data_IF_591304238143
#
_entry.id   IF_591304238143
#
_cell.length_a   1.000
_cell.length_b   1.000
_cell.length_c   1.000
_cell.angle_alpha   90.00
_cell.angle_beta   90.00
_cell.angle_gamma   90.00
#
_symmetry.space_group_name_H-M   'P 1'
#
loop_
_entity.id
_entity.type
_entity.pdbx_description
1 polymer ?
#
# COMPACT_ATOMS: atom_id res chain seq x y z
N UNK A 1 33.92 36.99 25.89
CA UNK A 1 33.51 35.68 26.45
C UNK A 1 32.42 35.68 27.08
N UNK A 2 31.34 34.89 26.53
CA UNK A 2 30.02 34.27 27.09
C UNK A 2 28.64 34.29 26.00
N UNK A 3 28.67 33.48 25.34
CA UNK A 3 27.58 33.56 24.37
C UNK A 3 26.74 31.71 25.31
N UNK A 4 25.50 31.92 25.85
CA UNK A 4 24.56 31.07 26.11
C UNK A 4 24.48 30.17 25.51
N UNK A 5 24.94 28.57 25.29
CA UNK A 5 24.33 27.92 24.75
C UNK A 5 22.89 27.11 24.95
N UNK A 6 22.10 27.78 24.72
CA UNK A 6 20.38 27.10 25.14
C UNK A 6 20.29 25.76 24.32
N UNK A 7 20.40 23.97 25.46
CA UNK A 7 20.74 23.07 24.98
C UNK A 7 18.67 22.86 24.62
N UNK A 8 18.89 22.92 23.09
CA UNK A 8 17.25 22.12 22.51
C UNK A 8 17.39 20.89 22.83
N UNK A 9 16.91 20.35 23.85
CA UNK A 9 16.40 18.93 24.61
C UNK A 9 15.40 18.82 23.94
N UNK A 10 16.21 17.81 22.93
CA UNK A 10 14.90 16.82 21.64
C UNK A 10 14.03 16.24 23.04
N UNK A 11 13.13 16.48 22.90
CA UNK A 11 12.48 15.82 23.53
C UNK A 11 11.91 14.74 23.35
N UNK A 12 12.25 13.62 23.49
CA UNK A 12 11.81 12.21 23.21
C UNK A 12 10.60 11.53 23.70
N UNK A 13 9.53 11.88 23.63
CA UNK A 13 8.55 11.26 24.69
C UNK A 13 8.56 9.85 23.77
N UNK A 14 9.04 9.34 25.41
CA UNK A 14 9.10 7.48 25.24
C UNK A 14 7.69 6.89 24.99
N UNK A 15 7.48 6.37 24.23
CA UNK A 15 6.70 5.27 23.46
C UNK A 15 5.87 4.54 24.87
N UNK A 16 4.65 4.33 24.82
CA UNK A 16 4.55 3.38 26.11
C UNK A 16 4.97 2.02 25.50
N UNK A 17 5.02 1.11 26.69
CA UNK A 17 5.21 -0.09 26.44
C UNK A 17 4.76 -0.98 26.00
N UNK A 18 4.38 -1.02 24.46
CA UNK A 18 3.62 -1.93 23.74
C UNK A 18 4.02 -2.77 23.05
N UNK A 19 3.72 -4.01 22.72
CA UNK A 19 4.46 -4.95 21.59
C UNK A 19 5.04 -4.10 20.48
N UNK A 20 6.42 -5.20 20.37
CA UNK A 20 7.24 -4.51 19.05
C UNK A 20 6.49 -5.23 17.90
N UNK A 21 6.39 -4.29 16.93
CA UNK A 21 6.03 -4.85 15.57
C UNK A 21 7.04 -5.95 15.32
N UNK A 22 6.30 -7.01 14.03
CA UNK A 22 6.92 -8.29 13.88
C UNK A 22 7.25 -7.20 12.36
N UNK A 23 6.77 -6.20 11.60
CA UNK A 23 7.33 -5.95 10.57
C UNK A 23 8.32 -4.65 10.78
N UNK A 24 9.01 -4.61 10.19
CA UNK A 24 10.15 -2.78 10.10
C UNK A 24 9.63 -2.90 9.27
N UNK A 25 9.45 -3.09 7.77
CA UNK A 25 9.20 -2.23 6.52
C UNK A 25 7.61 -2.88 5.97
N UNK A 26 6.95 -2.26 5.55
CA UNK A 26 5.50 -2.64 4.91
C UNK A 26 5.29 -1.60 3.84
N UNK A 27 4.72 -2.19 2.49
CA UNK A 27 4.23 -2.06 1.50
C UNK A 27 2.79 -1.66 1.26
N UNK A 28 1.82 -0.80 1.67
CA UNK A 28 0.40 -1.26 1.51
C UNK A 28 0.06 -0.54 0.02
N UNK A 29 -0.90 -1.48 -0.35
CA UNK A 29 -1.37 -1.40 -1.21
C UNK A 29 -2.96 -1.04 -1.48
N UNK A 30 -3.24 -0.11 -1.56
CA UNK A 30 -4.74 0.59 -1.82
C UNK A 30 -5.04 0.46 -3.08
N UNK A 31 -6.60 -0.19 -3.53
CA UNK A 31 -7.25 0.33 -4.17
C UNK A 31 -7.60 1.71 -4.75
N UNK A 32 -7.36 1.87 -5.72
CA UNK A 32 -8.08 3.23 -6.13
C UNK A 32 -9.64 3.62 -5.21
N UNK A 33 -10.51 2.44 -5.98
CA UNK A 33 -11.87 2.31 -5.67
C UNK A 33 -12.05 2.08 -4.17
N UNK A 34 -10.91 2.15 -3.61
CA UNK A 34 -10.94 1.91 -1.66
C UNK A 34 -11.16 3.61 -1.17
N UNK A 35 -10.55 4.54 -2.19
CA UNK A 35 -11.11 5.54 -1.66
C UNK A 35 -12.37 6.35 -2.14
N UNK A 36 -13.11 5.82 -2.95
CA UNK A 36 -14.52 6.43 -3.36
C UNK A 36 -15.54 6.58 -2.25
N UNK A 37 -15.63 5.14 -1.18
CA UNK A 37 -16.47 5.24 0.09
C UNK A 37 -17.96 4.76 -0.81
N UNK A 38 -18.94 5.72 -0.82
CA UNK A 38 -20.14 5.75 -1.72
C UNK A 38 -20.32 6.00 -2.80
N UNK A 39 -19.52 7.60 -3.19
CA UNK A 39 -19.00 8.32 -4.39
C UNK A 39 -19.30 6.92 -5.65
N UNK A 40 -19.19 7.65 -6.67
CA UNK A 40 -19.05 7.13 -8.09
C UNK A 40 -17.81 7.07 -9.47
N UNK A 41 -17.25 8.26 -8.32
CA UNK A 41 -16.27 9.12 -8.75
C UNK A 41 -15.25 9.72 -7.97
N UNK A 42 -13.79 9.73 -8.12
CA UNK A 42 -13.04 10.55 -7.13
C UNK A 42 -12.62 10.18 -5.76
N UNK A 43 -12.12 11.20 -5.16
CA UNK A 43 -12.02 10.53 -3.23
C UNK A 43 -13.34 11.13 -2.66
N UNK A 44 -13.35 10.29 -1.59
CA UNK A 44 -14.30 10.78 -0.68
C UNK A 44 -13.94 11.44 0.49
N UNK A 45 -14.09 12.41 0.52
CA UNK A 45 -13.25 13.18 2.41
C UNK A 45 -13.36 12.29 3.70
N UNK A 46 -14.67 11.51 3.77
CA UNK A 46 -15.04 10.79 4.57
C UNK A 46 -14.42 9.58 4.87
N UNK A 47 -13.32 8.80 4.00
CA UNK A 47 -12.73 7.99 3.29
C UNK A 47 -11.31 7.80 3.74
N UNK A 48 -11.18 9.17 2.86
CA UNK A 48 -9.54 9.35 3.07
C UNK A 48 -8.78 9.64 3.82
N UNK A 49 -9.86 10.67 5.25
CA UNK A 49 -8.96 10.96 6.33
C UNK A 49 -9.11 10.11 7.14
N UNK A 50 -10.10 8.54 7.67
CA UNK A 50 -9.31 7.65 8.35
C UNK A 50 -8.36 6.76 7.79
N UNK A 51 -8.37 6.47 6.51
CA UNK A 51 -6.96 5.73 6.03
C UNK A 51 -6.08 6.74 6.69
N UNK A 52 -5.76 7.70 6.21
CA UNK A 52 -4.63 8.64 6.67
C UNK A 52 -4.54 8.31 8.39
N UNK A 53 -5.71 8.53 8.94
CA UNK A 53 -5.45 8.33 10.40
C UNK A 53 -4.77 6.67 10.91
N UNK A 54 -5.33 5.66 10.21
CA UNK A 54 -4.78 3.98 9.92
C UNK A 54 -3.34 4.40 10.00
N UNK A 55 -2.78 4.82 8.65
CA UNK A 55 -1.63 4.79 8.30
C UNK A 55 -1.06 5.64 9.14
N UNK A 56 -1.38 6.73 9.66
CA UNK A 56 -0.50 7.40 10.80
C UNK A 56 -0.21 6.31 12.16
N UNK A 57 -0.95 6.04 12.62
CA UNK A 57 -1.37 5.05 13.99
C UNK A 57 -0.32 3.86 14.15
N UNK A 58 -0.06 3.22 12.43
CA UNK A 58 1.29 2.03 12.36
C UNK A 58 2.24 2.99 12.06
N UNK A 59 2.58 3.83 11.16
CA UNK A 59 3.71 4.84 11.50
C UNK A 59 4.43 4.66 12.81
N UNK A 60 3.63 5.07 13.80
CA UNK A 60 4.01 5.90 15.50
C UNK A 60 4.10 4.88 16.07
N UNK A 61 3.90 3.00 15.55
CA UNK A 61 4.89 2.52 16.18
C UNK A 61 6.43 2.01 15.57
N UNK A 62 6.83 3.08 14.88
CA UNK A 62 8.02 3.02 14.14
C UNK A 62 8.18 2.15 13.18
N UNK A 63 7.56 1.70 12.52
CA UNK A 63 7.67 0.84 10.81
C UNK A 63 7.71 2.04 10.21
N UNK A 64 8.31 1.31 9.02
CA UNK A 64 8.61 1.96 7.54
C UNK A 64 7.54 1.54 7.35
N UNK A 65 6.76 2.46 6.42
CA UNK A 65 5.45 2.27 5.55
C UNK A 65 6.02 3.38 4.11
N UNK A 66 5.72 2.52 3.05
CA UNK A 66 5.70 2.87 1.82
C UNK A 66 4.00 2.25 1.25
N UNK A 67 3.75 3.49 0.40
CA UNK A 67 2.54 2.92 -0.07
C UNK A 67 2.03 2.95 -1.55
N UNK A 68 1.67 2.19 -2.77
CA UNK A 68 1.22 2.05 -3.94
C UNK A 68 -0.63 2.61 -3.97
N UNK A 69 -0.92 3.20 -4.85
CA UNK A 69 -2.32 3.44 -4.73
C UNK A 69 -2.36 3.46 -6.47
N UNK A 70 -3.86 2.51 -6.54
CA UNK A 70 -4.38 2.15 -7.73
C UNK A 70 -5.45 3.72 -8.27
N UNK A 71 -5.43 3.69 -9.39
CA UNK A 71 -6.05 4.72 -10.14
C UNK A 71 -7.33 4.74 -10.52
N UNK A 72 -8.70 3.17 -10.36
CA UNK A 72 -9.64 3.27 -10.87
C UNK A 72 -10.58 4.34 -9.96
N UNK A 73 -10.90 5.26 -9.42
CA UNK A 73 -11.47 5.89 -8.94
C UNK A 73 -11.54 7.10 -9.91
N UNK A 74 -10.54 7.32 -10.75
CA UNK A 74 -10.18 8.16 -11.44
C UNK A 74 -10.82 7.76 -13.26
N UNK A 75 -10.04 7.05 -13.09
CA UNK A 75 -9.73 6.49 -14.80
C UNK A 75 -9.78 4.89 -14.52
N UNK A 76 -10.88 4.46 -15.42
CA UNK A 76 -11.18 2.58 -15.47
C UNK A 76 -10.73 2.15 -16.55
N UNK A 77 -9.32 1.32 -17.21
CA UNK A 77 -9.36 1.26 -18.09
C UNK A 77 -10.21 0.59 -19.57
N UNK A 78 -11.42 -0.15 -19.07
CA UNK A 78 -12.69 -0.34 -19.48
C UNK A 78 -13.24 1.18 -20.27
N UNK A 79 -13.21 1.93 -19.67
CA UNK A 79 -13.71 3.38 -20.05
C UNK A 79 -13.28 3.67 -21.44
N UNK A 80 -11.73 3.36 -21.32
CA UNK A 80 -10.81 3.58 -22.69
C UNK A 80 -11.19 3.17 -24.06
N UNK A 81 -11.26 1.71 -23.45
CA UNK A 81 -12.17 1.29 -24.95
C UNK A 81 -13.16 1.44 -25.36
N UNK A 82 -14.23 2.11 -24.55
CA UNK A 82 -15.15 2.58 -24.74
C UNK A 82 -15.74 4.01 -25.73
N UNK A 83 -14.02 4.53 -25.66
CA UNK A 83 -13.89 5.83 -26.56
C UNK A 83 -12.87 5.53 -27.55
N UNK A 84 -12.66 3.96 -27.83
CA UNK A 84 -11.64 3.94 -29.18
C UNK A 84 -10.39 4.45 -29.14
N UNK A 85 -9.64 3.83 -27.61
CA UNK A 85 -8.48 4.40 -27.46
C UNK A 85 -7.47 3.15 -27.40
N UNK A 86 -6.47 3.52 -27.95
CA UNK A 86 -5.12 2.31 -27.48
C UNK A 86 -4.72 2.07 -26.11
N UNK A 87 -4.91 0.61 -26.24
CA UNK A 87 -4.77 0.26 -24.88
C UNK A 87 -3.28 0.89 -23.70
N UNK A 88 -1.98 1.39 -24.44
CA UNK A 88 -1.39 1.63 -24.05
C UNK A 88 -1.64 3.54 -23.64
N UNK A 89 -2.29 4.05 -24.24
CA UNK A 89 -2.57 5.63 -23.89
C UNK A 89 -3.67 5.31 -23.01
N UNK A 90 -4.76 4.38 -22.71
CA UNK A 90 -5.18 3.71 -21.70
C UNK A 90 -4.72 4.04 -20.59
N UNK A 91 -3.86 3.10 -20.11
CA UNK A 91 -2.47 2.51 -19.20
C UNK A 91 -1.95 4.08 -18.68
N UNK A 92 -1.68 4.68 -19.67
CA UNK A 92 -0.56 6.21 -19.03
C UNK A 92 -1.63 6.50 -18.27
N UNK A 93 -2.99 7.22 -19.08
CA UNK A 93 -4.22 7.74 -18.03
C UNK A 93 -4.24 7.15 -16.76
N UNK A 94 -4.86 5.77 -16.62
CA UNK A 94 -4.66 5.24 -15.67
C UNK A 94 -3.00 5.27 -14.65
N UNK A 95 -2.26 5.49 -15.34
CA UNK A 95 -1.38 5.64 -14.52
C UNK A 95 -1.04 7.24 -13.99
N UNK A 96 -1.52 8.24 -14.73
CA UNK A 96 -1.62 9.83 -14.21
C UNK A 96 -2.57 9.96 -13.04
N UNK A 97 -3.86 8.96 -13.10
CA UNK A 97 -4.72 8.93 -12.31
C UNK A 97 -3.91 8.19 -10.99
N UNK A 98 -3.23 7.37 -11.02
CA UNK A 98 -2.28 7.12 -9.48
C UNK A 98 -1.94 8.56 -9.16
N UNK A 99 -1.05 9.08 -9.77
CA UNK A 99 -0.56 10.12 -9.54
C UNK A 99 -1.32 11.20 -8.85
N UNK A 100 -2.19 12.09 -9.29
CA UNK A 100 -3.12 12.24 -8.54
C UNK A 100 -3.98 11.89 -7.61
N UNK A 101 -3.93 10.56 -7.28
CA UNK A 101 -4.62 9.88 -5.61
C UNK A 101 -3.00 10.09 -4.55
N UNK A 102 -2.08 9.78 -4.89
CA UNK A 102 -0.64 10.11 -4.13
C UNK A 102 -0.48 11.20 -3.86
N UNK A 103 -0.75 12.56 -4.67
CA UNK A 103 -0.65 13.91 -4.22
C UNK A 103 -1.46 14.22 -2.94
N UNK A 104 -3.03 13.84 -3.81
CA UNK A 104 -4.05 14.17 -2.98
C UNK A 104 -3.99 13.63 -1.00
N UNK A 105 -3.33 12.18 -1.35
CA UNK A 105 -2.81 11.17 0.01
C UNK A 105 -2.00 11.90 0.49
N UNK A 106 -1.04 12.15 0.04
CA UNK A 106 0.35 13.23 0.52
C UNK A 106 -0.05 14.47 0.92
N UNK A 107 -0.97 15.33 0.71
CA UNK A 107 -1.36 16.38 1.31
C UNK A 107 -2.94 16.07 2.80
N UNK A 108 -3.64 15.07 2.67
CA UNK A 108 -4.29 14.55 3.92
C UNK A 108 -3.32 14.08 5.02
N UNK A 109 -2.05 13.58 4.31
CA UNK A 109 -1.15 12.89 5.67
C UNK A 109 -0.47 14.06 6.26
N UNK A 110 0.00 15.60 5.31
CA UNK A 110 0.77 16.28 5.95
C UNK A 110 0.00 17.23 6.44
N UNK A 111 -1.41 17.22 6.69
CA UNK A 111 -1.94 18.04 7.22
C UNK A 111 -2.19 17.82 8.37
N UNK A 112 -2.18 16.25 8.61
CA UNK A 112 -2.07 15.25 10.14
C UNK A 112 -0.84 15.10 10.68
N UNK A 113 0.60 16.11 10.38
CA UNK A 113 1.57 16.08 10.33
C UNK A 113 2.95 14.78 10.36
N UNK A 114 2.74 13.94 9.32
CA UNK A 114 3.38 13.06 8.58
C UNK A 114 4.46 13.76 7.67
N UNK A 115 5.23 13.49 7.38
CA UNK A 115 6.62 13.99 6.70
C UNK A 115 6.27 12.41 5.44
N UNK A 116 5.76 13.28 4.31
CA UNK A 116 5.28 12.02 3.08
C UNK A 116 6.60 12.57 1.98
N UNK A 117 6.92 11.59 1.11
CA UNK A 117 7.08 11.89 0.00
C UNK A 117 6.54 11.14 -1.12
N UNK A 118 6.19 11.61 -2.07
CA UNK A 118 5.61 11.05 -3.41
C UNK A 118 6.53 10.54 -4.79
N UNK A 119 7.05 9.68 -5.47
CA UNK A 119 7.84 9.03 -6.17
C UNK A 119 7.14 8.47 -7.22
N UNK A 120 7.37 9.02 -8.47
CA UNK A 120 7.03 8.51 -9.31
C UNK A 120 7.65 7.86 -10.35
N UNK A 121 6.74 6.47 -11.62
CA UNK A 121 7.65 5.12 -11.74
C UNK A 121 8.25 6.61 -13.59
N UNK A 122 7.50 7.03 -13.76
CA UNK A 122 7.21 8.07 -14.81
C UNK A 122 7.81 9.48 -14.18
N UNK A 123 8.96 10.35 -15.13
CA UNK A 123 9.87 11.64 -14.84
C UNK A 123 8.78 12.70 -14.83
N UNK A 124 8.62 13.58 -13.90
CA UNK A 124 7.50 14.21 -13.52
C UNK A 124 8.06 15.61 -13.13
N UNK A 125 9.61 16.21 -13.70
CA UNK A 125 9.77 17.44 -12.30
C UNK A 125 8.74 18.65 -12.32
N UNK A 126 9.13 19.20 -11.10
CA UNK A 126 7.58 20.13 -10.30
C UNK A 126 6.57 19.64 -9.71
N UNK A 127 6.32 17.70 -10.14
CA UNK A 127 4.92 17.65 -9.47
C UNK A 127 5.66 16.45 -8.17
N UNK A 128 6.49 15.79 -8.87
CA UNK A 128 7.08 14.63 -8.18
C UNK A 128 8.33 14.14 -8.06
N UNK A 129 8.96 13.49 -7.19
CA UNK A 129 9.96 13.06 -7.02
C UNK A 129 10.41 11.26 -7.97
N UNK A 130 11.35 11.56 -9.19
CA UNK A 130 11.39 10.74 -10.01
C UNK A 130 11.52 9.55 -9.44
N UNK A 131 11.29 7.94 -9.15
CA UNK A 131 11.36 6.95 -8.49
C UNK A 131 13.23 6.47 -8.21
N UNK A 132 13.48 6.18 -7.58
CA UNK A 132 15.37 6.10 -7.32
C UNK A 132 15.15 5.35 -5.69
N UNK A 133 15.66 4.42 -5.90
CA UNK A 133 15.33 3.10 -5.22
C UNK A 133 15.94 2.97 -3.88
N UNK A 134 17.00 3.98 -3.70
CA UNK A 134 18.10 4.09 -2.74
C UNK A 134 17.59 5.30 -1.89
N UNK A 135 17.03 6.13 -2.95
CA UNK A 135 16.68 7.49 -2.01
C UNK A 135 15.24 7.28 -1.92
N UNK A 136 14.39 5.77 -1.62
CA UNK A 136 13.07 5.76 -1.18
C UNK A 136 13.66 5.17 -0.08
N UNK A 137 14.29 4.57 -0.05
CA UNK A 137 14.64 3.71 1.13
C UNK A 137 15.31 4.39 2.02
N UNK A 138 16.02 5.58 1.62
CA UNK A 138 16.76 6.85 2.46
C UNK A 138 15.76 7.73 3.36
N UNK A 139 14.54 7.51 2.26
CA UNK A 139 13.24 8.50 3.06
C UNK A 139 12.54 7.49 4.17
N UNK A 140 12.41 6.36 3.80
CA UNK A 140 11.79 5.51 4.89
C UNK A 140 12.67 5.03 6.56
N UNK A 141 14.40 5.42 5.99
CA UNK A 141 14.98 5.07 7.37
C UNK A 141 15.08 6.39 8.01
N UNK A 142 13.86 7.57 7.54
CA UNK A 142 14.01 8.52 8.27
C UNK A 142 12.78 8.95 8.55
N UNK A 143 11.69 7.50 8.56
CA UNK A 143 10.84 7.60 9.09
C UNK A 143 9.67 8.38 8.24
N UNK A 144 9.62 8.96 6.93
CA UNK A 144 8.99 9.74 6.08
C UNK A 144 8.14 8.45 5.11
N UNK A 145 6.85 8.79 5.39
CA UNK A 145 5.94 7.81 4.56
C UNK A 145 6.35 8.03 2.55
N UNK A 146 6.61 6.74 2.22
CA UNK A 146 6.60 7.31 0.81
C UNK A 146 5.90 6.61 0.00
N UNK A 147 5.41 7.35 -0.79
CA UNK A 147 3.81 6.94 -1.57
C UNK A 147 4.43 7.04 -3.23
N UNK A 148 4.36 5.96 -3.74
CA UNK A 148 4.82 5.61 -5.40
C UNK A 148 3.70 5.53 -6.15
N UNK A 149 3.79 6.75 -7.24
CA UNK A 149 2.68 6.79 -8.31
C UNK A 149 3.27 6.68 -9.41
N UNK A 150 2.25 6.66 -10.20
CA UNK A 150 2.48 5.83 -11.82
C UNK A 150 3.03 4.59 -11.92
N UNK A 151 2.83 3.94 -11.12
CA UNK A 151 2.81 2.09 -11.45
C UNK A 151 4.02 2.14 -11.61
N UNK A 152 4.52 0.71 -12.26
CA UNK A 152 5.69 0.33 -12.93
C UNK A 152 6.39 1.67 -14.49
N UNK A 153 5.35 2.34 -14.77
CA UNK A 153 5.68 3.48 -15.52
C UNK A 153 5.59 3.02 -16.86
N UNK A 154 5.45 1.07 -16.92
CA UNK A 154 5.36 0.98 -18.36
C UNK A 154 3.62 0.25 -18.58
N UNK A 155 2.81 0.46 -19.56
CA UNK A 155 1.76 -0.20 -20.01
C UNK A 155 1.31 -1.70 -19.71
N UNK A 156 0.45 -2.52 -19.85
CA UNK A 156 0.02 -3.52 -20.00
C UNK A 156 0.54 -4.15 -18.10
N UNK A 157 0.70 -3.46 -16.96
CA UNK A 157 1.15 -3.46 -15.97
C UNK A 157 0.13 -3.63 -15.15
N UNK A 158 -0.11 -4.34 -13.99
CA UNK A 158 -1.34 -3.71 -12.82
C UNK A 158 -0.67 -2.87 -12.26
N UNK A 159 -1.23 -1.90 -11.06
CA UNK A 159 -1.02 -1.43 -10.25
C UNK A 159 -0.36 -2.26 -8.89
N UNK A 160 -1.14 -3.99 -8.53
CA UNK A 160 -0.82 -4.77 -7.74
C UNK A 160 0.75 -5.33 -8.33
N UNK A 161 1.16 -5.39 -9.64
CA UNK A 161 2.33 -5.93 -10.20
C UNK A 161 3.52 -4.55 -9.69
N UNK A 162 2.82 -3.79 -9.97
CA UNK A 162 4.20 -2.03 -9.24
C UNK A 162 3.99 -2.57 -7.88
N UNK A 163 2.95 -2.81 -7.06
CA UNK A 163 3.20 -2.66 -5.83
C UNK A 163 4.62 -4.00 -5.02
N UNK A 164 4.13 -5.21 -6.26
CA UNK A 164 4.91 -6.31 -5.87
C UNK A 164 6.32 -6.13 -5.86
N UNK A 165 7.01 -5.09 -6.86
CA UNK A 165 8.07 -4.71 -7.55
C UNK A 165 8.50 -3.80 -6.49
N UNK A 166 7.63 -2.83 -6.15
CA UNK A 166 8.18 -1.81 -5.40
C UNK A 166 8.82 -1.99 -4.20
N UNK A 167 7.50 -3.08 -3.34
CA UNK A 167 7.66 -4.21 -2.17
C UNK A 167 8.94 -4.73 -2.20
N UNK A 168 9.57 -5.78 -3.45
CA UNK A 168 11.27 -6.24 -3.30
C UNK A 168 12.42 -5.20 -3.76
N UNK A 169 12.11 -4.04 -4.52
CA UNK A 169 13.07 -3.33 -4.60
C UNK A 169 13.52 -2.27 -2.93
N UNK A 170 12.73 -2.28 -2.18
CA UNK A 170 12.54 -1.53 -0.93
C UNK A 170 13.00 -2.86 0.29
N UNK A 171 12.97 -3.54 0.00
CA UNK A 171 12.76 -5.22 0.78
C UNK A 171 12.19 -4.57 1.99
N UNK A 172 10.59 -4.64 1.42
CA UNK A 172 9.60 -4.90 2.08
C UNK A 172 9.26 -6.04 3.09
N UNK A 173 9.03 -6.47 4.05
CA UNK A 173 9.20 -7.41 4.95
C UNK A 173 7.73 -7.81 4.67
N UNK A 174 6.45 -7.28 4.54
CA UNK A 174 5.35 -7.58 3.84
C UNK A 174 4.61 -6.89 2.67
N UNK A 175 3.56 -7.22 1.83
CA UNK A 175 3.04 -6.74 1.61
C UNK A 175 1.28 -6.59 2.07
N UNK A 176 0.59 -5.26 2.37
CA UNK A 176 -0.50 -5.27 2.99
C UNK A 176 -1.71 -5.04 1.99
N UNK A 177 -1.97 -5.70 1.74
CA UNK A 177 -3.51 -5.64 0.34
C UNK A 177 -4.77 -5.04 0.89
N UNK A 178 -4.81 -3.98 1.11
CA UNK A 178 -6.21 -3.45 1.31
C UNK A 178 -7.01 -3.32 0.37
N UNK A 179 -8.18 -4.32 0.54
CA UNK A 179 -9.98 -4.34 0.12
C UNK A 179 -10.49 -3.72 0.79
N UNK A 180 -11.66 -2.95 -0.01
CA UNK A 180 -13.07 -2.62 0.40
C UNK A 180 -14.22 -3.93 0.78
N UNK A 181 -14.82 -3.90 2.07
CA UNK A 181 -15.44 -5.04 1.95
C UNK A 181 -15.21 -6.61 1.82
N UNK A 182 -14.28 -6.63 1.65
CA UNK A 182 -13.60 -8.23 1.77
C UNK A 182 -12.57 -8.43 2.66
N UNK A 183 -12.50 -9.47 3.84
CA UNK A 183 -11.62 -9.41 4.68
C UNK A 183 -10.71 -10.66 4.58
N UNK A 184 -10.44 -11.01 3.55
CA UNK A 184 -9.24 -12.32 2.90
C UNK A 184 -9.63 -12.83 1.75
N UNK A 185 -9.25 -13.94 1.87
CA UNK A 185 -9.57 -14.38 0.97
C UNK A 185 -10.10 -15.79 1.01
N UNK A 186 -11.15 -16.18 0.11
CA UNK A 186 -12.07 -17.31 0.47
C UNK A 186 -12.16 -18.31 -0.93
N UNK A 187 -11.90 -19.63 -0.17
CA UNK A 187 -12.34 -20.77 -1.32
C UNK A 187 -13.30 -20.56 -2.46
N UNK A 188 -14.21 -19.68 -2.37
CA UNK A 188 -15.16 -19.34 -3.25
C UNK A 188 -15.69 -17.19 -2.83
N UNK A 189 -16.19 -17.33 -4.11
CA UNK A 189 -16.87 -16.02 -4.19
C UNK A 189 -18.07 -15.05 -3.29
N UNK A 190 -17.62 -14.67 -1.69
CA UNK A 190 -18.30 -14.85 -0.63
C UNK A 190 -19.66 -14.06 -1.09
N UNK A 191 -19.90 -13.16 -1.89
CA UNK A 191 -20.74 -12.22 -2.92
C UNK A 191 -21.86 -13.16 -3.52
N UNK A 192 -21.32 -13.80 -4.03
CA UNK A 192 -22.05 -15.54 -4.59
C UNK A 192 -22.65 -16.56 -3.84
N UNK A 193 -21.72 -17.17 -3.16
CA UNK A 193 -21.53 -18.25 -2.09
C UNK A 193 -22.01 -18.21 -1.04
N UNK A 194 -23.22 -18.01 -0.18
CA UNK A 194 -22.85 -17.76 1.27
C UNK A 194 -22.50 -18.91 2.07
N UNK A 195 -21.73 -20.12 1.63
CA UNK A 195 -21.26 -21.10 1.87
C UNK A 195 -19.36 -20.46 1.80
N UNK A 196 -19.43 -19.65 0.94
CA UNK A 196 -17.20 -19.46 0.48
C UNK A 196 -16.99 -19.19 2.51
N UNK A 197 -16.13 -20.42 2.80
CA UNK A 197 -15.18 -19.98 3.83
C UNK A 197 -13.63 -19.33 3.25
N UNK A 198 -13.44 -18.51 4.97
CA UNK A 198 -12.45 -17.44 4.55
C UNK A 198 -11.36 -18.55 4.98
N UNK A 199 -10.00 -18.30 4.26
CA UNK A 199 -8.79 -18.93 4.45
C UNK A 199 -7.77 -17.96 5.42
N UNK A 200 -7.49 -18.67 6.56
CA UNK A 200 -7.00 -17.94 7.12
C UNK A 200 -5.70 -17.79 6.44
N UNK A 201 -4.90 -18.55 6.08
CA UNK A 201 -3.47 -18.87 5.40
C UNK A 201 -3.61 -20.04 3.98
N UNK A 202 -2.64 -19.71 3.35
CA UNK A 202 -2.88 -20.16 1.78
C UNK A 202 -1.04 -19.83 1.45
N UNK A 203 -0.17 -21.26 1.19
CA UNK A 203 1.22 -21.02 0.54
C UNK A 203 0.46 -20.46 -0.88
N UNK A 204 2.21 -19.71 -1.46
CA UNK A 204 1.90 -19.32 -3.34
C UNK A 204 1.66 -19.94 -4.29
N UNK A 205 2.31 -21.36 -3.68
CA UNK A 205 1.38 -22.53 -4.87
C UNK A 205 -0.17 -22.87 -4.73
N UNK A 206 -0.75 -23.16 -3.47
CA UNK A 206 -1.91 -22.92 -3.42
C UNK A 206 -2.68 -22.09 -4.18
N UNK A 207 -2.69 -20.88 -3.28
CA UNK A 207 -3.28 -19.73 -4.50
C UNK A 207 -2.95 -19.79 -5.89
N UNK A 208 -2.05 -20.16 -6.71
CA UNK A 208 -2.03 -20.57 -7.72
C UNK A 208 -3.05 -21.37 -8.72
N UNK A 209 -2.86 -22.98 -7.94
CA UNK A 209 -3.50 -23.84 -8.51
C UNK A 209 -4.94 -24.00 -8.19
N UNK A 210 -4.94 -23.31 -7.13
CA UNK A 210 -6.50 -23.16 -6.70
C UNK A 210 -7.45 -21.93 -7.77
N UNK A 211 -6.78 -21.02 -8.05
CA UNK A 211 -7.06 -20.32 -8.88
C UNK A 211 -7.65 -18.98 -8.63
N UNK A 212 -7.38 -18.68 -7.14
CA UNK A 212 -7.89 -17.61 -6.27
C UNK A 212 -7.35 -16.36 -6.54
N UNK A 213 -8.09 -15.86 -7.08
CA UNK A 213 -7.90 -14.02 -7.35
C UNK A 213 -7.76 -12.84 -6.23
N UNK A 214 -7.13 -12.90 -6.04
CA UNK A 214 -6.02 -11.97 -4.89
C UNK A 214 -5.32 -10.72 -5.83
N UNK A 215 -4.53 -11.06 -6.58
CA UNK A 215 -3.20 -10.25 -7.13
C UNK A 215 -3.06 -11.05 -8.97
N UNK A 216 -2.85 -10.20 -9.60
CA UNK A 216 -2.25 -10.65 -11.06
C UNK A 216 -0.97 -11.80 -10.80
N UNK A 217 -1.09 -12.75 -11.49
CA UNK A 217 0.05 -13.77 -11.78
C UNK A 217 0.97 -13.27 -11.43
N UNK A 218 1.46 -11.88 -11.70
CA UNK A 218 3.35 -11.50 -12.63
C UNK A 218 3.35 -10.84 -10.85
N UNK A 219 2.55 -10.53 -10.22
CA UNK A 219 2.73 -9.95 -8.84
C UNK A 219 2.90 -11.14 -8.04
N UNK A 220 2.24 -11.98 -8.38
CA UNK A 220 2.23 -13.35 -6.87
C UNK A 220 3.56 -13.81 -7.03
N UNK A 221 3.96 -13.41 -8.33
CA UNK A 221 5.44 -14.87 -8.71
C UNK A 221 6.62 -13.45 -8.10
N UNK A 222 6.17 -12.47 -8.19
CA UNK A 222 7.39 -11.30 -7.68
C UNK A 222 7.50 -11.38 -6.51
N UNK A 223 6.10 -11.39 -5.41
CA UNK A 223 5.86 -11.72 -4.22
C UNK A 223 7.01 -13.01 -3.77
N UNK A 224 6.63 -14.05 -4.07
CA UNK A 224 6.85 -15.22 -3.88
C UNK A 224 8.70 -15.51 -4.28
N UNK A 225 8.91 -15.53 -5.64
CA UNK A 225 10.65 -15.28 -5.74
C UNK A 225 11.30 -14.23 -4.62
N UNK A 226 11.11 -13.41 -4.01
CA UNK A 226 11.30 -12.62 -3.23
C UNK A 226 10.95 -12.77 -1.53
N UNK A 227 10.12 -13.63 -1.67
CA UNK A 227 9.82 -14.35 -0.75
C UNK A 227 9.22 -13.33 0.72
N UNK A 228 8.42 -12.44 -0.14
CA UNK A 228 7.45 -11.37 0.18
C UNK A 228 6.27 -11.97 0.69
N UNK A 229 5.95 -12.19 2.09
CA UNK A 229 4.37 -12.64 2.27
C UNK A 229 3.45 -11.33 2.34
N UNK A 230 2.34 -11.64 1.42
CA UNK A 230 1.10 -10.98 1.28
C UNK A 230 0.01 -11.09 2.22
N UNK A 231 -0.43 -10.23 2.97
CA UNK A 231 -1.59 -10.06 4.05
C UNK A 231 -2.81 -9.69 3.30
N UNK A 232 -3.60 -10.12 2.98
CA UNK A 232 -5.07 -9.40 2.39
C UNK A 232 -6.33 -9.46 3.44
N UNK A 233 -6.46 -7.68 3.92
CA UNK A 233 -7.71 -7.46 4.47
C UNK A 233 -8.55 -6.82 4.13
N UNK A 234 -9.48 -6.43 5.04
CA UNK A 234 -10.92 -5.08 5.08
C UNK A 234 -10.07 -4.17 5.54
N UNK A 235 -9.95 -3.21 5.05
CA UNK A 235 -9.06 -1.74 5.53
C UNK A 235 -10.24 -1.20 6.60
N UNK A 236 -12.24 -1.01 5.79
CA UNK A 236 -12.69 -0.50 6.76
C UNK A 236 -13.04 -0.82 8.25
N UNK A 237 -12.28 -2.35 8.51
CA UNK A 237 -12.19 -2.25 10.10
C UNK A 237 -10.97 -1.85 10.56
N UNK A 238 -11.10 -0.31 11.64
CA UNK A 238 -10.16 0.36 12.48
C UNK A 238 -9.49 -0.30 13.11
N UNK A 239 -7.55 0.14 13.46
CA UNK A 239 -6.65 -0.66 13.99
C UNK A 239 -6.40 -1.76 12.99
N UNK A 240 -6.92 -2.36 11.85
CA UNK A 240 -6.06 -3.40 11.01
C UNK A 240 -5.17 -3.10 10.71
N UNK A 241 -4.53 -2.27 10.28
CA UNK A 241 -2.74 -2.46 9.98
C UNK A 241 -1.88 -2.68 11.62
N UNK A 242 -2.61 -1.69 12.05
CA UNK A 242 -2.10 -1.85 13.69
C UNK A 242 -1.79 -3.14 13.89
N UNK A 243 -2.91 -3.99 13.92
CA UNK A 243 -3.10 -5.34 14.88
C UNK A 243 -2.35 -5.98 13.58
N UNK A 244 -1.83 -6.10 12.10
CA UNK A 244 -1.36 -6.99 11.16
C UNK A 244 0.32 -6.83 11.68
N UNK A 245 0.66 -5.25 11.82
CA UNK A 245 2.07 -5.13 12.38
C UNK A 245 2.50 -5.61 13.75
N UNK A 246 1.47 -5.92 14.65
CA UNK A 246 1.78 -6.07 15.90
C UNK A 246 1.92 -7.84 15.92
N UNK A 247 1.21 -8.13 14.82
CA UNK A 247 1.29 -9.83 14.43
C UNK A 247 0.17 -10.89 14.86
N UNK A 248 -1.08 -9.92 15.54
CA UNK A 248 -1.99 -10.07 15.20
C UNK A 248 -2.97 -11.34 13.72
N UNK A 249 -3.67 -12.24 13.53
CA UNK A 249 -4.18 -12.75 12.46
C UNK A 249 -5.30 -11.76 12.24
N UNK A 250 -4.99 -10.87 11.28
CA UNK A 250 -6.08 -9.89 10.56
C UNK A 250 -6.10 -10.71 9.23
N UNK A 251 -7.41 -10.54 8.71
CA UNK A 251 -7.45 -11.29 7.30
C UNK A 251 -6.87 -12.49 6.72
N UNK A 252 -6.37 -12.78 5.69
CA UNK A 252 -5.44 -13.40 5.01
C UNK A 252 -3.66 -13.58 4.87
N UNK A 253 -3.51 -14.60 5.47
CA UNK A 253 -1.79 -14.84 4.80
C UNK A 253 -1.45 -15.43 4.14
N UNK A 254 -0.58 -14.72 2.80
CA UNK A 254 -0.49 -15.94 1.52
C UNK A 254 0.93 -15.94 1.80
N UNK A 255 2.05 -16.99 1.51
CA UNK A 255 3.35 -17.76 1.80
C UNK A 255 3.61 -17.81 3.15
N UNK A 256 5.27 -17.65 3.19
CA UNK A 256 6.21 -17.88 4.40
C UNK A 256 6.21 -16.88 5.47
N UNK A 257 6.23 -17.13 6.66
CA UNK A 257 5.75 -16.81 8.18
C UNK A 257 6.25 -15.64 8.33
N UNK A 258 5.43 -14.66 9.17
CA UNK A 258 5.33 -13.05 9.66
C UNK A 258 6.99 -13.29 10.29
N UNK A 259 7.70 -12.33 10.08
CA UNK A 259 8.71 -12.13 11.12
C UNK A 259 9.54 -12.95 11.60
N UNK A 260 10.07 -13.78 10.32
CA UNK A 260 11.72 -14.97 10.50
C UNK A 260 12.74 -14.12 9.46
N UNK A 261 14.02 -13.84 10.02
CA UNK A 261 14.92 -13.50 9.44
C UNK A 261 15.33 -15.15 8.99
N UNK A 262 16.40 -15.03 8.30
CA UNK A 262 17.03 -16.27 7.28
C UNK A 262 18.37 -16.23 8.57
#
# INVERSE_FOLDING_TARGET
MSGTKESLLVNTQTAKPGKEPVYKRILLKLSGEALMGNEKFGIAPDVIGPIAEEIISAQQLGIQIAIVVGGGNIFRGVTGSAWGMDKAAADYVGMLATVMNCLILQEVLKSKGAQVRVMTAIAMPSIAEPFIRLRAIRHLEKGRIVIFGGGTGNPHVTTDTAASLRAAEIKADSVLMAKNGVDGVYDDDPRKNPHAKKIERISFEDLIRQGLKVMDPAAVSICKDNYIPIVVFDFAKSGSIERIVLGEKVGTLIGTRVGGAK
#
